data_IF_436830795337
#
_entry.id   IF_436830795337
#
_cell.length_a   1.000
_cell.length_b   1.000
_cell.length_c   1.000
_cell.angle_alpha   90.00
_cell.angle_beta   90.00
_cell.angle_gamma   90.00
#
_symmetry.space_group_name_H-M   'P 1'
#
loop_
_entity.id
_entity.type
_entity.pdbx_description
1 polymer ?
#
# COMPACT_ATOMS: atom_id res chain seq x y z
N UNK A 1 5.13 -9.95 16.93
CA UNK A 1 6.34 -9.55 15.92
C UNK A 1 5.95 -8.29 15.32
N UNK A 2 6.67 -7.46 14.61
CA UNK A 2 6.22 -6.24 13.49
C UNK A 2 6.59 -6.49 12.20
N UNK A 3 5.66 -6.07 12.04
CA UNK A 3 5.81 -6.38 10.14
C UNK A 3 5.62 -4.74 9.86
N UNK A 4 5.82 -4.72 8.27
CA UNK A 4 5.15 -3.26 7.74
C UNK A 4 4.07 -3.13 7.35
N UNK A 5 3.60 -1.90 7.41
CA UNK A 5 1.42 -1.69 7.61
C UNK A 5 1.36 -2.07 6.44
N UNK A 6 0.16 -2.05 6.32
CA UNK A 6 -0.23 -2.22 5.12
C UNK A 6 -0.15 -1.32 3.87
N UNK A 7 0.35 -1.47 2.98
CA UNK A 7 1.08 -0.07 2.02
C UNK A 7 0.23 0.65 1.78
N UNK A 8 -1.48 0.58 1.74
CA UNK A 8 -2.22 1.18 1.15
C UNK A 8 -2.81 2.37 2.35
N UNK A 9 -2.07 2.15 3.47
CA UNK A 9 -2.21 3.31 4.77
C UNK A 9 -1.23 4.37 4.52
N UNK A 10 -0.47 4.22 4.11
CA UNK A 10 1.08 5.55 4.04
C UNK A 10 0.58 5.97 2.63
N UNK A 11 -0.30 5.14 1.77
CA UNK A 11 -0.38 6.07 0.22
C UNK A 11 -1.66 6.63 0.51
N UNK A 12 -2.53 6.43 1.61
CA UNK A 12 -3.88 7.03 2.07
C UNK A 12 -3.38 8.74 2.98
N UNK A 13 -2.28 8.66 2.99
CA UNK A 13 -1.57 9.86 4.15
C UNK A 13 -0.80 10.46 3.49
N UNK A 14 0.01 9.54 1.97
CA UNK A 14 0.81 10.99 1.07
C UNK A 14 0.26 11.00 -0.12
N UNK A 15 -0.58 10.74 -0.45
CA UNK A 15 -1.85 10.93 -1.76
C UNK A 15 -3.02 11.67 -1.35
N UNK A 16 -3.30 11.90 0.06
CA UNK A 16 -4.70 12.44 0.70
C UNK A 16 -5.90 12.06 0.01
N UNK A 17 -6.39 13.22 -1.01
CA UNK A 17 -7.56 13.02 -1.31
C UNK A 17 -7.66 12.31 -2.64
N UNK A 18 -6.31 12.28 -3.35
CA UNK A 18 -6.09 11.60 -5.18
C UNK A 18 -5.95 10.05 -4.34
N UNK A 19 -5.75 9.51 -3.71
CA UNK A 19 -5.85 8.07 -2.71
C UNK A 19 -7.01 8.01 -3.00
N UNK A 20 -8.22 8.75 -2.59
CA UNK A 20 -9.24 8.22 -2.51
C UNK A 20 -9.89 8.34 -3.94
N UNK A 21 -9.23 9.23 -4.57
CA UNK A 21 -9.54 9.32 -6.30
C UNK A 21 -9.10 7.31 -6.87
N UNK A 22 -8.31 6.99 -6.21
CA UNK A 22 -8.13 5.70 -6.75
C UNK A 22 -8.07 4.43 -6.01
N UNK A 23 -9.78 4.10 -6.74
CA UNK A 23 -10.32 2.96 -6.72
C UNK A 23 -10.16 1.70 -6.76
N UNK A 24 -9.56 0.99 -5.58
CA UNK A 24 -8.28 -0.61 -5.82
C UNK A 24 -10.00 -1.27 -5.31
N UNK A 25 -10.14 -2.63 -6.23
CA UNK A 25 -11.89 -3.28 -5.96
C UNK A 25 -11.17 -4.35 -5.83
N UNK A 26 -11.37 -5.81 -5.02
CA UNK A 26 -10.73 -6.77 -4.84
C UNK A 26 -12.04 -7.73 -4.55
N UNK A 27 -11.64 -8.87 -4.74
CA UNK A 27 -12.74 -9.85 -4.23
C UNK A 27 -13.26 -10.38 -2.77
N UNK A 28 -12.62 -9.22 -1.77
CA UNK A 28 -13.02 -8.77 -0.49
C UNK A 28 -14.04 -7.87 -0.24
N UNK A 29 -14.49 -7.45 -1.24
CA UNK A 29 -14.91 -6.12 -1.30
C UNK A 29 -16.46 -6.25 -2.49
N UNK A 30 -17.01 -7.19 -2.28
CA UNK A 30 -18.21 -7.92 -2.93
C UNK A 30 -19.40 -6.43 -2.82
N UNK A 31 -20.08 -5.75 -3.51
CA UNK A 31 -21.05 -4.90 -3.64
C UNK A 31 -20.81 -3.61 -4.02
N UNK A 32 -19.23 -3.22 -4.01
CA UNK A 32 -18.57 -1.91 -5.01
C UNK A 32 -18.97 -1.80 -6.27
N UNK A 33 -18.91 -2.75 -6.95
CA UNK A 33 -18.85 -2.24 -8.88
C UNK A 33 -19.99 -1.33 -9.09
N UNK A 34 -20.99 -0.81 -8.86
CA UNK A 34 -21.61 0.15 -9.10
C UNK A 34 -20.75 1.45 -8.48
N UNK A 35 -20.08 1.39 -7.74
CA UNK A 35 -19.28 3.07 -7.60
C UNK A 35 -18.04 2.74 -8.55
N UNK A 36 -17.58 1.42 -8.91
CA UNK A 36 -16.45 1.70 -9.77
C UNK A 36 -16.70 1.95 -10.77
N UNK A 37 -18.20 1.40 -11.28
CA UNK A 37 -18.41 2.32 -12.79
C UNK A 37 -19.01 3.48 -12.66
N UNK A 38 -19.68 3.58 -11.63
CA UNK A 38 -19.47 5.57 -11.36
C UNK A 38 -18.18 6.33 -10.98
N UNK A 39 -17.40 5.64 -10.57
CA UNK A 39 -15.44 6.57 -10.63
C UNK A 39 -15.57 6.11 -12.93
N UNK A 40 -15.09 5.34 -13.45
CA UNK A 40 -15.17 5.38 -14.77
C UNK A 40 -15.96 5.76 -15.28
N UNK A 41 -16.82 6.53 -15.05
CA UNK A 41 -18.06 7.35 -15.65
C UNK A 41 -17.98 8.61 -15.41
N UNK A 42 -17.16 9.27 -14.33
CA UNK A 42 -16.44 10.82 -13.80
C UNK A 42 -15.36 10.91 -14.52
N UNK A 43 -14.57 9.72 -15.40
CA UNK A 43 -13.16 9.54 -15.71
C UNK A 43 -12.15 9.56 -14.83
N UNK A 44 -12.36 8.80 -13.74
CA UNK A 44 -11.15 8.27 -13.16
C UNK A 44 -11.02 6.99 -13.29
N UNK A 45 -9.97 6.53 -13.03
CA UNK A 45 -9.12 5.62 -13.18
C UNK A 45 -9.83 4.43 -12.43
N UNK A 46 -9.73 3.30 -12.39
CA UNK A 46 -10.60 2.15 -12.03
C UNK A 46 -9.73 1.12 -12.35
N UNK A 47 -9.10 0.40 -10.76
CA UNK A 47 -8.12 -0.85 -10.65
C UNK A 47 -8.50 -1.96 -10.19
N UNK A 48 -8.33 -3.02 -11.01
CA UNK A 48 -8.89 -4.09 -9.89
C UNK A 48 -8.11 -5.27 -10.16
N UNK A 49 -8.54 -6.21 -9.05
CA UNK A 49 -7.60 -7.04 -8.89
C UNK A 49 -8.19 -8.84 -9.65
N UNK A 50 -7.62 -9.31 -10.12
CA UNK A 50 -7.91 -10.52 -11.45
C UNK A 50 -8.41 -11.67 -10.11
N UNK A 51 -9.55 -12.38 -10.42
CA UNK A 51 -9.88 -13.47 -8.98
C UNK A 51 -10.81 -15.06 -10.05
N UNK A 52 -10.43 -15.32 -8.80
CA UNK A 52 -11.20 -17.13 -9.74
C UNK A 52 -12.33 -16.62 -10.66
N UNK A 53 -12.45 -17.51 -11.95
CA UNK A 53 -13.35 -17.41 -12.89
C UNK A 53 -14.59 -18.30 -12.20
N UNK A 54 -14.15 -19.01 -11.08
CA UNK A 54 -15.24 -19.93 -10.58
C UNK A 54 -16.20 -19.29 -8.95
N UNK A 55 -14.92 -18.21 -9.01
CA UNK A 55 -15.80 -17.74 -7.38
C UNK A 55 -16.95 -16.60 -7.68
N UNK A 56 -18.18 -16.51 -7.33
CA UNK A 56 -18.94 -15.36 -7.18
C UNK A 56 -18.32 -14.34 -6.84
N UNK A 57 -17.43 -13.93 -5.73
CA UNK A 57 -16.58 -12.88 -5.48
C UNK A 57 -15.86 -12.29 -6.64
N UNK A 58 -15.54 -12.80 -7.35
CA UNK A 58 -14.23 -12.60 -8.31
C UNK A 58 -15.04 -11.81 -9.62
N UNK A 59 -16.54 -11.94 -9.84
CA UNK A 59 -17.09 -12.02 -11.30
C UNK A 59 -17.09 -10.33 -11.27
N UNK A 60 -17.57 -9.63 -10.24
CA UNK A 60 -17.63 -8.00 -10.34
C UNK A 60 -16.26 -7.51 -10.68
N UNK A 61 -15.14 -8.12 -10.04
CA UNK A 61 -14.03 -7.84 -10.40
C UNK A 61 -13.13 -8.14 -11.92
N UNK A 62 -13.54 -9.24 -12.07
CA UNK A 62 -13.36 -9.47 -13.29
C UNK A 62 -14.07 -8.73 -14.89
N UNK A 63 -15.46 -8.34 -14.33
CA UNK A 63 -16.55 -7.46 -15.29
C UNK A 63 -16.00 -6.41 -14.69
N UNK A 64 -15.48 -5.55 -14.22
CA UNK A 64 -14.71 -4.09 -14.44
C UNK A 64 -13.18 -4.30 -15.29
N UNK A 65 -12.61 -5.70 -15.20
CA UNK A 65 -11.40 -5.44 -15.95
C UNK A 65 -11.79 -5.49 -17.42
N UNK A 66 -13.04 -6.37 -18.03
CA UNK A 66 -13.99 -6.45 -19.01
C UNK A 66 -14.40 -5.26 -19.74
N UNK A 67 -14.59 -4.24 -18.91
CA UNK A 67 -15.18 -2.84 -19.08
C UNK A 67 -14.38 -1.97 -19.35
N UNK A 68 -12.87 -2.53 -18.68
CA UNK A 68 -11.53 -1.27 -19.04
C UNK A 68 -10.98 -1.29 -17.83
N UNK A 69 -11.14 -1.71 -16.82
CA UNK A 69 -10.47 -1.44 -15.93
C UNK A 69 -8.99 -1.94 -15.83
N UNK A 70 -7.64 -1.03 -15.14
CA UNK A 70 -6.37 -1.45 -15.08
C UNK A 70 -6.68 -2.95 -14.56
N UNK A 71 -5.93 -3.58 -14.71
CA UNK A 71 -5.75 -5.32 -14.30
C UNK A 71 -4.62 -4.57 -13.02
N UNK A 72 -4.77 -5.14 -12.28
CA UNK A 72 -3.31 -4.95 -11.10
C UNK A 72 -3.09 -6.19 -10.48
N UNK A 73 -1.84 -6.69 -10.25
CA UNK A 73 -1.84 -7.85 -9.35
C UNK A 73 -1.53 -7.50 -8.13
N UNK A 74 -1.18 -5.97 -7.53
CA UNK A 74 -0.84 -6.03 -6.43
C UNK A 74 -0.32 -4.38 -6.41
N UNK A 75 -0.45 -3.98 -4.80
CA UNK A 75 0.42 -2.32 -5.15
C UNK A 75 0.87 -1.73 -6.03
N UNK A 76 1.91 -2.90 -6.58
CA UNK A 76 2.93 -1.84 -7.20
C UNK A 76 2.74 -1.87 -8.30
N UNK A 77 1.96 -2.78 -8.95
CA UNK A 77 1.00 -2.57 -10.07
C UNK A 77 0.67 -0.97 -10.54
N UNK A 78 0.05 -0.74 -8.75
CA UNK A 78 -1.05 0.51 -8.78
C UNK A 78 0.37 1.85 -9.04
N UNK A 79 1.62 1.24 -7.68
CA UNK A 79 2.72 2.67 -7.90
C UNK A 79 3.01 2.40 -9.00
N UNK A 80 3.37 1.98 -9.84
CA UNK A 80 3.81 1.66 -11.42
C UNK A 80 3.13 2.50 -12.44
N UNK A 81 2.02 2.29 -12.06
CA UNK A 81 0.65 2.96 -13.67
C UNK A 81 1.31 4.21 -12.82
N UNK A 82 0.61 4.77 -11.17
CA UNK A 82 0.78 5.95 -10.48
C UNK A 82 2.09 7.10 -11.12
N UNK A 83 2.99 6.28 -10.86
CA UNK A 83 4.51 6.72 -11.27
C UNK A 83 4.52 6.95 -12.77
N UNK A 84 4.00 6.39 -13.69
CA UNK A 84 3.74 6.39 -15.32
C UNK A 84 2.57 7.67 -15.56
N UNK A 85 1.87 7.34 -14.95
CA UNK A 85 0.58 8.59 -14.65
C UNK A 85 1.41 10.16 -14.66
N UNK A 86 2.11 10.10 -13.43
CA UNK A 86 2.41 11.43 -12.98
C UNK A 86 3.59 11.47 -13.40
N UNK A 87 4.47 10.40 -14.22
CA UNK A 87 5.07 11.38 -15.13
C UNK A 87 4.75 11.34 -16.46
N UNK A 88 3.52 11.29 -17.24
CA UNK A 88 3.49 11.84 -18.47
C UNK A 88 2.12 12.96 -17.73
N UNK A 89 2.06 13.41 -16.51
CA UNK A 89 1.13 14.80 -16.14
C UNK A 89 2.34 15.44 -15.12
N UNK A 90 3.49 15.38 -15.28
CA UNK A 90 3.99 15.97 -14.89
C UNK A 90 4.55 16.75 -13.75
N UNK A 91 3.71 15.54 -12.67
CA UNK A 91 3.92 15.18 -11.45
C UNK A 91 5.54 14.22 -11.06
N UNK A 92 6.21 14.59 -10.67
CA UNK A 92 7.69 13.98 -11.14
C UNK A 92 8.15 13.34 -9.82
N UNK A 93 7.18 12.95 -9.06
CA UNK A 93 7.31 11.70 -7.80
C UNK A 93 6.51 11.21 -7.72
N UNK A 94 7.48 9.76 -8.20
CA UNK A 94 6.80 8.35 -7.85
C UNK A 94 6.54 8.37 -6.23
N UNK A 95 5.43 7.68 -5.79
CA UNK A 95 5.34 7.54 -4.35
C UNK A 95 6.68 7.07 -3.96
N UNK A 96 7.14 7.32 -2.75
CA UNK A 96 8.70 7.09 -2.02
C UNK A 96 8.29 5.67 -1.66
N UNK A 97 9.41 4.51 -1.88
CA UNK A 97 9.26 3.23 -1.91
C UNK A 97 9.07 3.07 0.18
N UNK A 98 9.62 4.16 0.46
CA UNK A 98 9.87 4.29 2.03
C UNK A 98 8.44 5.55 2.58
N UNK A 99 7.76 5.18 3.48
CA UNK A 99 6.73 6.46 3.91
C UNK A 99 7.40 7.89 4.58
N UNK A 100 6.79 8.69 3.31
CA UNK A 100 7.80 10.14 3.70
C UNK A 100 7.54 10.57 5.20
N UNK A 101 8.73 11.48 5.63
CA UNK A 101 9.12 12.11 7.17
C UNK A 101 9.50 10.55 8.06
N UNK A 102 10.17 9.79 7.23
CA UNK A 102 11.16 8.99 8.62
C UNK A 102 12.31 9.90 8.55
N UNK A 103 12.84 9.21 9.75
CA UNK A 103 14.27 9.50 10.26
C UNK A 103 15.50 8.40 9.84
N UNK A 104 16.38 8.76 9.96
CA UNK A 104 17.64 7.65 9.64
C UNK A 104 17.68 6.22 10.54
N UNK A 105 17.27 6.46 12.23
CA UNK A 105 16.64 5.65 13.02
C UNK A 105 15.49 4.48 12.06
N UNK A 106 14.54 5.35 11.88
CA UNK A 106 13.15 4.43 11.42
C UNK A 106 13.01 3.93 10.17
N UNK A 107 13.65 5.08 8.95
CA UNK A 107 14.21 4.23 7.62
C UNK A 107 14.70 3.29 7.52
N UNK A 108 16.14 2.83 8.71
CA UNK A 108 16.70 1.59 8.79
C UNK A 108 15.51 0.50 9.42
N UNK A 109 14.63 0.52 10.46
CA UNK A 109 13.85 -0.67 11.36
C UNK A 109 13.14 -0.90 10.15
N UNK A 110 12.63 0.29 9.16
CA UNK A 110 11.47 -0.16 8.25
C UNK A 110 12.12 -0.91 6.87
N UNK A 111 13.06 -0.75 6.25
CA UNK A 111 13.61 -1.45 5.82
C UNK A 111 14.20 -2.92 5.92
N UNK A 112 14.86 -2.96 7.62
CA UNK A 112 14.61 -4.44 7.60
C UNK A 112 13.99 -5.47 8.23
N UNK A 113 12.34 -4.65 8.83
CA UNK A 113 11.09 -5.09 9.06
C UNK A 113 10.30 -5.53 6.69
N UNK A 114 10.99 -5.02 6.31
CA UNK A 114 10.33 -4.98 4.99
C UNK A 114 10.96 -6.46 4.32
N UNK A 115 12.06 -7.17 4.45
CA UNK A 115 12.60 -8.71 4.54
C UNK A 115 11.48 -9.55 5.15
N UNK A 116 10.43 -9.25 5.99
CA UNK A 116 9.83 -10.49 6.85
C UNK A 116 10.09 -10.04 8.36
N UNK A 117 8.73 -10.50 9.35
CA UNK A 117 8.45 -10.16 10.77
C UNK A 117 9.56 -10.58 11.36
N UNK A 118 10.35 -9.65 12.34
CA UNK A 118 11.05 -9.55 13.62
C UNK A 118 10.92 -9.62 14.44
N UNK A 119 11.89 -9.70 15.50
CA UNK A 119 11.65 -9.15 17.32
C UNK A 119 12.58 -8.47 17.35
N UNK A 120 12.34 -7.69 18.49
CA UNK A 120 13.22 -6.65 18.97
C UNK A 120 14.63 -6.80 19.20
N UNK A 121 14.71 -8.10 19.74
CA UNK A 121 16.08 -8.75 19.70
C UNK A 121 17.11 -8.51 18.12
N UNK A 122 16.26 -9.38 17.14
CA UNK A 122 16.84 -9.51 15.99
C UNK A 122 16.72 -7.59 15.51
N UNK A 123 16.10 -6.82 15.37
CA UNK A 123 16.23 -5.39 15.21
C UNK A 123 17.68 -4.67 15.61
N UNK A 124 17.24 -4.97 17.19
CA UNK A 124 18.82 -4.71 17.72
C UNK A 124 20.15 -4.91 16.76
N UNK A 125 19.95 -6.41 16.88
CA UNK A 125 20.98 -7.26 16.20
C UNK A 125 21.51 -6.48 15.22
N UNK A 126 20.77 -6.90 14.27
CA UNK A 126 20.88 -6.55 12.34
C UNK A 126 20.77 -4.85 12.21
N UNK A 127 20.17 -4.23 13.23
CA UNK A 127 20.46 -2.85 12.69
C UNK A 127 21.71 -2.07 13.66
N UNK A 128 22.40 -2.77 14.04
CA UNK A 128 23.42 -2.17 15.08
C UNK A 128 23.01 -0.79 15.94
N UNK A 129 21.85 -0.52 15.78
CA UNK A 129 20.91 0.23 16.98
C UNK A 129 21.05 -0.24 18.37
N UNK A 130 21.03 1.05 19.27
CA UNK A 130 20.81 0.67 20.44
C UNK A 130 18.86 0.44 21.26
N UNK A 131 18.60 -0.84 22.17
CA UNK A 131 17.81 -0.99 22.09
C UNK A 131 16.92 0.17 22.64
N UNK A 132 17.45 1.56 23.03
CA UNK A 132 16.57 2.88 22.90
C UNK A 132 16.34 3.38 21.89
N UNK A 133 16.99 3.29 21.13
CA UNK A 133 16.74 3.92 19.43
C UNK A 133 15.58 2.80 18.54
N UNK A 134 16.19 1.45 18.78
CA UNK A 134 15.23 0.61 18.20
C UNK A 134 13.68 0.69 18.98
N UNK A 135 13.16 1.01 20.13
CA UNK A 135 12.40 1.17 21.27
C UNK A 135 11.68 2.25 20.64
N UNK A 136 12.40 3.77 20.87
CA UNK A 136 11.69 4.68 20.33
C UNK A 136 11.03 4.77 18.97
N UNK A 137 11.93 4.45 17.93
CA UNK A 137 12.00 4.52 16.31
C UNK A 137 10.77 3.31 16.12
N UNK A 138 10.65 2.23 16.67
CA UNK A 138 9.21 1.49 16.73
C UNK A 138 7.92 2.22 17.38
N UNK A 139 8.38 2.12 18.32
CA UNK A 139 7.00 3.31 18.36
C UNK A 139 6.69 4.36 17.51
N UNK A 140 7.86 5.17 16.98
CA UNK A 140 7.26 6.17 15.61
C UNK A 140 7.10 6.01 14.57
N UNK A 141 7.19 4.88 14.21
CA UNK A 141 6.83 3.79 13.34
C UNK A 141 5.74 3.31 13.38
N UNK A 142 5.04 2.82 14.38
CA UNK A 142 3.71 1.92 14.58
C UNK A 142 2.41 3.97 14.24
N UNK A 143 3.20 4.72 15.32
CA UNK A 143 2.31 5.97 15.36
C UNK A 143 2.31 6.48 13.86
N UNK A 144 2.98 6.26 12.97
CA UNK A 144 3.56 6.86 11.49
C UNK A 144 2.27 5.63 10.83
N UNK A 145 1.59 4.78 11.26
CA UNK A 145 0.94 4.10 10.42
C UNK A 145 2.17 3.12 9.07
N UNK A 146 3.59 2.96 9.39
CA UNK A 146 4.11 2.55 8.96
C UNK A 146 4.62 1.07 8.89
N UNK A 147 4.37 0.74 10.60
CA UNK A 147 4.66 -0.67 11.04
C UNK A 147 3.48 -1.06 11.62
N UNK A 148 2.92 -2.55 11.73
CA UNK A 148 1.91 -3.01 12.52
C UNK A 148 2.47 -3.92 13.61
N UNK A 149 2.18 -4.01 14.95
CA UNK A 149 2.56 -4.89 15.98
C UNK A 149 1.60 -5.33 15.82
N UNK A 150 1.69 -7.62 15.44
CA UNK A 150 0.89 -8.09 15.36
C UNK A 150 0.84 -9.16 17.29
N UNK A 151 -0.13 -9.20 17.20
CA UNK A 151 -0.17 -10.65 18.12
C UNK A 151 1.14 -12.06 18.35
N UNK A 152 1.35 -12.29 19.21
CA UNK A 152 2.96 -13.16 19.00
C UNK A 152 1.73 -14.42 18.62
#
# INVERSE_FOLDING_TARGET
MFRPDDPEQWLRTYYGEKFEELTIYDQNTPGLVELAREAAEQGREVFALPGPVGSPLSHGTNELIRDGAVLVQGLDDILEHLGEVGAKMGVEEAPPAVPPGLNETETTLHALLTEGPLSVDDLVRRSGLTSAQVASGMTMLVLKGAVSQQPG
#
